data_IF_384977088555
#
_entry.id   IF_384977088555
#
_cell.length_a   1.000
_cell.length_b   1.000
_cell.length_c   1.000
_cell.angle_alpha   90.00
_cell.angle_beta   90.00
_cell.angle_gamma   90.00
#
_symmetry.space_group_name_H-M   'P 1'
#
loop_
_entity.id
_entity.type
_entity.pdbx_description
1 polymer ?
#
# COMPACT_ATOMS: atom_id res chain seq x y z
N UNK A 1 85.57 1.49 -32.32
CA UNK A 1 85.03 0.01 -33.20
C UNK A 1 84.31 0.51 -34.49
N UNK A 2 84.50 0.33 -35.54
CA UNK A 2 83.37 -0.34 -36.48
C UNK A 2 82.15 -1.43 -36.03
N UNK A 3 80.80 -1.76 -36.73
CA UNK A 3 80.81 -1.85 -37.87
C UNK A 3 79.15 -1.84 -38.09
N UNK A 4 78.42 -1.62 -39.21
CA UNK A 4 77.37 -1.97 -40.09
C UNK A 4 76.26 -1.85 -39.37
N UNK A 5 75.08 -2.33 -40.38
CA UNK A 5 74.68 -2.72 -41.57
C UNK A 5 72.91 -2.10 -41.80
N UNK A 6 72.97 -1.34 -42.45
CA UNK A 6 72.12 -1.23 -43.45
C UNK A 6 70.68 -2.11 -43.87
N UNK A 7 69.84 -1.59 -44.73
CA UNK A 7 68.10 -1.51 -45.14
C UNK A 7 67.28 -2.35 -44.79
N UNK A 8 66.25 -1.57 -45.13
CA UNK A 8 65.62 -1.38 -45.99
C UNK A 8 63.88 -2.63 -45.81
N UNK A 9 62.77 -2.04 -45.46
CA UNK A 9 61.67 -1.73 -45.94
C UNK A 9 60.52 -3.02 -45.84
N UNK A 10 59.44 -2.30 -45.30
CA UNK A 10 57.68 -3.20 -45.37
C UNK A 10 57.02 -2.17 -44.62
N UNK A 11 56.58 -1.27 -44.99
CA UNK A 11 55.49 -1.09 -46.20
C UNK A 11 54.16 -2.38 -45.71
N UNK A 12 53.19 -1.76 -45.01
CA UNK A 12 51.76 -1.80 -45.39
C UNK A 12 50.93 -1.35 -44.74
N UNK A 13 50.38 -0.53 -45.05
CA UNK A 13 48.65 -0.01 -44.61
C UNK A 13 48.10 -0.35 -42.76
N UNK A 14 48.09 1.19 -42.28
CA UNK A 14 46.03 1.93 -42.79
C UNK A 14 45.34 0.75 -42.22
N UNK A 15 44.61 1.20 -40.98
CA UNK A 15 43.19 2.02 -40.88
C UNK A 15 43.17 2.38 -39.51
N UNK A 16 43.45 4.29 -39.10
CA UNK A 16 42.35 5.26 -39.47
C UNK A 16 41.12 4.91 -38.66
N UNK A 17 40.83 5.50 -37.51
CA UNK A 17 39.86 6.55 -37.14
C UNK A 17 38.62 6.24 -37.08
N UNK A 18 37.66 6.80 -35.79
CA UNK A 18 38.02 8.13 -35.62
C UNK A 18 37.01 8.17 -34.64
N UNK A 19 37.61 8.66 -33.46
CA UNK A 19 36.39 9.03 -32.36
C UNK A 19 35.62 10.44 -32.61
N UNK A 20 34.25 10.22 -32.77
CA UNK A 20 33.42 11.16 -32.44
C UNK A 20 32.55 11.42 -31.69
N UNK A 21 33.16 12.73 -31.26
CA UNK A 21 32.16 13.79 -31.13
C UNK A 21 30.30 13.57 -31.14
N UNK A 22 29.76 13.77 -29.79
CA UNK A 22 29.79 15.27 -29.56
C UNK A 22 28.24 16.13 -29.57
N UNK A 23 27.79 16.07 -28.46
CA UNK A 23 26.30 16.86 -28.56
C UNK A 23 25.23 16.68 -28.81
N UNK A 24 24.03 16.80 -27.68
CA UNK A 24 22.79 17.75 -28.08
C UNK A 24 21.57 17.32 -28.73
N UNK A 25 20.19 16.93 -27.65
CA UNK A 25 19.01 17.08 -27.33
C UNK A 25 18.15 17.30 -29.00
N UNK A 26 17.07 16.48 -28.98
CA UNK A 26 15.74 16.57 -29.16
C UNK A 26 15.09 15.32 -28.60
N UNK A 27 13.55 15.98 -28.41
CA UNK A 27 12.20 14.71 -27.57
C UNK A 27 13.00 14.26 -25.96
N UNK A 28 12.28 14.71 -25.50
CA UNK A 28 11.13 15.26 -24.82
C UNK A 28 9.94 14.40 -25.16
N UNK A 29 9.57 13.96 -24.02
CA UNK A 29 7.98 13.35 -23.70
C UNK A 29 7.45 12.38 -24.31
N UNK A 30 7.49 11.26 -24.01
CA UNK A 30 7.27 9.76 -23.98
C UNK A 30 7.46 8.67 -22.71
N UNK A 31 5.91 8.46 -22.25
CA UNK A 31 5.71 7.52 -21.13
C UNK A 31 6.16 7.86 -19.46
N UNK A 32 6.43 9.02 -19.01
CA UNK A 32 5.83 8.79 -17.64
C UNK A 32 4.65 7.97 -17.04
N UNK A 33 4.05 6.81 -18.01
CA UNK A 33 3.04 6.17 -17.62
C UNK A 33 3.55 4.65 -16.72
N UNK A 34 4.22 4.53 -16.82
CA UNK A 34 4.77 3.32 -15.75
C UNK A 34 4.11 3.66 -14.29
N UNK A 35 3.07 3.33 -13.94
CA UNK A 35 2.64 3.00 -12.55
C UNK A 35 2.60 4.06 -11.98
N UNK A 36 1.91 5.21 -11.87
CA UNK A 36 0.95 5.46 -10.72
C UNK A 36 0.50 3.94 -10.62
N UNK A 37 0.32 3.36 -9.34
CA UNK A 37 -0.80 2.16 -9.00
C UNK A 37 -2.20 2.78 -8.90
N UNK A 38 -2.69 2.75 -9.90
CA UNK A 38 -4.39 2.97 -9.52
C UNK A 38 -4.86 2.32 -8.48
N UNK A 39 -5.17 3.04 -7.47
CA UNK A 39 -5.55 2.37 -5.71
C UNK A 39 -6.34 1.27 -6.88
N UNK A 40 -5.59 0.02 -5.74
CA UNK A 40 -6.43 -1.23 -5.82
C UNK A 40 -7.92 -1.14 -5.38
N UNK A 41 -8.69 -1.31 -7.01
CA UNK A 41 -10.32 -1.66 -6.56
C UNK A 41 -10.37 -2.77 -5.89
N UNK A 42 -9.89 -2.79 -4.44
CA UNK A 42 -10.88 -3.44 -3.62
C UNK A 42 -12.33 -3.99 -3.74
N UNK A 43 -12.45 -5.44 -3.81
CA UNK A 43 -13.70 -5.44 -3.70
C UNK A 43 -15.12 -4.23 -3.06
N UNK A 44 -16.09 -3.74 -3.20
CA UNK A 44 -16.88 -3.24 -2.00
C UNK A 44 -16.75 -3.64 -0.98
N UNK A 45 -17.29 -5.13 -0.88
CA UNK A 45 -16.99 -5.90 0.16
C UNK A 45 -16.06 -6.34 0.72
N UNK A 46 -14.65 -6.25 0.29
CA UNK A 46 -13.91 -6.54 0.86
C UNK A 46 -13.12 -5.03 2.19
N UNK A 47 -13.49 -4.21 0.75
CA UNK A 47 -13.60 -2.47 1.34
C UNK A 47 -13.98 -2.06 2.75
N UNK A 48 -16.00 -2.50 2.86
CA UNK A 48 -16.32 -2.75 3.67
C UNK A 48 -16.04 -3.60 5.34
N UNK A 49 -15.95 -4.58 4.84
CA UNK A 49 -14.98 -5.48 6.08
C UNK A 49 -13.86 -5.01 6.52
N UNK A 50 -12.80 -4.08 6.10
CA UNK A 50 -11.43 -3.86 6.70
C UNK A 50 -12.12 -2.62 7.28
N UNK A 51 -13.05 -1.56 6.99
CA UNK A 51 -13.43 -0.04 7.49
C UNK A 51 -14.30 -0.95 8.80
N UNK A 52 -14.97 -1.89 8.78
CA UNK A 52 -15.95 -2.81 9.67
C UNK A 52 -14.98 -3.08 10.88
N UNK A 53 -13.98 -3.59 10.20
CA UNK A 53 -12.69 -4.35 11.56
C UNK A 53 -11.52 -3.22 12.06
N UNK A 54 -11.68 -2.14 11.29
CA UNK A 54 -10.82 -1.04 11.64
C UNK A 54 -11.61 -0.01 12.64
N UNK A 55 -12.66 -0.08 12.39
CA UNK A 55 -13.94 0.62 13.57
C UNK A 55 -14.16 -0.30 14.70
N UNK A 56 -14.55 -1.62 14.43
CA UNK A 56 -14.31 -2.68 15.83
C UNK A 56 -13.10 -2.25 16.65
N UNK A 57 -12.12 -2.16 15.63
CA UNK A 57 -10.62 -2.00 16.76
C UNK A 57 -10.89 -1.26 17.50
N UNK A 58 -10.90 0.08 17.17
CA UNK A 58 -10.98 1.27 17.70
C UNK A 58 -12.30 1.04 18.99
N UNK A 59 -13.41 0.95 18.78
CA UNK A 59 -14.15 0.82 19.90
C UNK A 59 -13.70 -0.04 20.91
N UNK A 60 -13.30 -1.39 20.64
CA UNK A 60 -12.47 -2.22 21.65
C UNK A 60 -11.65 -1.40 22.37
N UNK A 61 -10.90 -0.48 22.05
CA UNK A 61 -9.75 -0.06 22.75
C UNK A 61 -10.59 0.88 23.45
N UNK A 62 -11.58 1.66 23.14
CA UNK A 62 -12.27 2.23 24.14
C UNK A 62 -12.57 1.61 25.57
N UNK A 63 -13.47 0.39 24.87
CA UNK A 63 -13.76 -0.71 26.15
C UNK A 63 -12.52 -1.30 27.05
N UNK A 64 -11.25 -1.59 26.75
CA UNK A 64 -10.32 -2.46 26.95
C UNK A 64 -9.51 -1.39 27.33
N UNK A 65 -8.89 -0.90 26.77
CA UNK A 65 -7.69 0.13 26.27
C UNK A 65 -7.62 1.67 27.31
N UNK A 66 -8.84 1.92 27.73
CA UNK A 66 -9.04 3.44 28.37
C UNK A 66 -8.87 4.37 27.03
N UNK A 67 -9.32 4.05 25.46
CA UNK A 67 -9.36 5.23 24.76
C UNK A 67 -10.39 5.76 25.02
N UNK A 68 -9.95 7.17 24.77
CA UNK A 68 -10.92 8.34 24.46
C UNK A 68 -12.15 8.13 23.42
N UNK A 69 -13.47 8.05 23.05
CA UNK A 69 -14.07 8.12 21.49
C UNK A 69 -13.26 8.92 20.57
N UNK A 70 -12.58 10.24 21.24
CA UNK A 70 -11.96 11.28 20.11
C UNK A 70 -11.05 10.24 19.91
N UNK A 71 -10.24 9.81 20.59
CA UNK A 71 -8.99 8.74 20.00
C UNK A 71 -8.95 7.78 19.39
N UNK A 72 -10.08 6.79 19.32
CA UNK A 72 -10.97 5.95 18.93
C UNK A 72 -11.31 6.88 17.25
N UNK A 73 -11.97 7.83 17.21
CA UNK A 73 -12.20 8.52 16.09
C UNK A 73 -11.40 8.90 14.89
N UNK A 74 -10.42 9.99 15.65
CA UNK A 74 -9.02 9.94 15.31
C UNK A 74 -8.70 8.69 14.40
N UNK A 75 -8.06 7.57 15.59
CA UNK A 75 -7.21 6.65 14.72
C UNK A 75 -8.13 6.27 13.24
N UNK A 76 -9.70 5.84 13.16
CA UNK A 76 -10.47 5.30 12.39
C UNK A 76 -10.27 6.22 11.01
N UNK A 77 -10.35 7.64 11.52
CA UNK A 77 -10.56 8.95 10.60
C UNK A 77 -9.21 9.20 9.34
N UNK A 78 -7.87 8.71 10.74
CA UNK A 78 -6.71 8.51 10.02
C UNK A 78 -6.04 7.55 8.92
N UNK A 79 -7.10 6.23 9.52
CA UNK A 79 -6.55 5.22 8.70
C UNK A 79 -7.53 4.88 7.28
N UNK A 80 -8.43 5.87 7.51
CA UNK A 80 -9.28 5.91 6.08
C UNK A 80 -8.70 6.08 5.29
N UNK A 81 -8.49 7.92 5.28
CA UNK A 81 -7.45 8.53 4.42
C UNK A 81 -6.09 8.27 3.82
N UNK A 82 -5.30 7.42 5.05
CA UNK A 82 -3.98 6.93 4.49
C UNK A 82 -4.48 5.69 3.58
N UNK A 83 -5.51 4.91 3.17
CA UNK A 83 -5.98 4.16 2.64
C UNK A 83 -6.84 4.29 1.43
N UNK A 84 -7.25 5.96 1.26
CA UNK A 84 -7.60 7.03 0.23
C UNK A 84 -9.64 6.12 0.32
N UNK A 85 -9.94 5.92 1.33
CA UNK A 85 -10.85 5.44 1.43
C UNK A 85 -12.26 6.46 1.60
N UNK A 86 -12.05 7.65 1.61
CA UNK A 86 -12.78 8.41 2.14
C UNK A 86 -14.54 8.52 1.59
N UNK A 87 -14.48 7.97 0.63
CA UNK A 87 -16.16 8.22 -0.52
C UNK A 87 -16.20 6.77 -0.15
N UNK A 88 -16.04 5.84 0.59
CA UNK A 88 -16.49 4.91 1.49
C UNK A 88 -16.71 4.50 2.69
N UNK A 89 -16.40 5.62 3.04
CA UNK A 89 -16.54 5.85 4.32
C UNK A 89 -17.99 6.30 5.40
N UNK A 90 -18.73 6.80 4.11
CA UNK A 90 -20.08 6.94 4.37
C UNK A 90 -20.78 5.49 5.41
N UNK A 91 -20.45 4.60 4.02
CA UNK A 91 -21.07 3.05 4.48
C UNK A 91 -21.11 3.02 6.05
N UNK A 92 -19.93 3.11 6.90
CA UNK A 92 -19.92 3.06 8.27
C UNK A 92 -20.96 3.70 9.01
N UNK A 93 -21.74 4.99 8.62
CA UNK A 93 -22.91 5.49 9.20
C UNK A 93 -24.19 4.27 9.04
N UNK A 94 -24.38 3.39 8.01
CA UNK A 94 -25.20 2.48 7.79
C UNK A 94 -25.60 2.03 9.02
N UNK A 95 -26.51 1.21 9.13
CA UNK A 95 -27.58 0.49 10.23
C UNK A 95 -26.90 -1.09 10.51
N UNK A 96 -26.47 -1.10 9.38
CA UNK A 96 -25.43 -2.66 9.44
C UNK A 96 -24.36 -2.44 9.97
N UNK A 97 -23.10 -1.64 9.19
CA UNK A 97 -22.04 -1.20 10.03
C UNK A 97 -21.78 -0.74 11.34
N UNK A 98 -23.17 0.02 12.08
CA UNK A 98 -22.88 0.20 13.02
C UNK A 98 -22.95 -1.41 14.17
N UNK A 99 -24.13 -2.04 13.24
CA UNK A 99 -24.52 -3.58 14.03
C UNK A 99 -23.31 -4.48 14.11
N UNK A 100 -22.69 -4.81 13.02
CA UNK A 100 -21.23 -5.44 12.76
C UNK A 100 -20.30 -4.66 13.39
N UNK A 101 -20.14 -3.07 13.76
CA UNK A 101 -18.91 -2.78 14.56
C UNK A 101 -18.95 -3.09 15.66
N UNK A 102 -20.21 -3.12 16.70
CA UNK A 102 -20.78 -3.12 17.55
C UNK A 102 -20.12 -4.99 18.27
N UNK A 103 -20.71 -5.83 17.34
CA UNK A 103 -20.68 -7.05 17.92
C UNK A 103 -19.21 -7.50 17.83
N UNK A 104 -18.50 -7.48 16.61
CA UNK A 104 -17.15 -7.05 16.79
C UNK A 104 -16.67 -7.11 17.65
N UNK A 105 -16.65 -5.81 18.22
CA UNK A 105 -15.87 -5.34 19.15
C UNK A 105 -16.03 -5.65 20.62
N UNK A 106 -17.41 -6.44 20.59
CA UNK A 106 -18.01 -7.02 21.74
C UNK A 106 -17.22 -8.15 21.98
N UNK A 107 -17.19 -9.15 20.41
CA UNK A 107 -16.57 -10.14 20.32
C UNK A 107 -15.09 -10.52 20.79
N UNK A 108 -14.31 -9.37 20.95
CA UNK A 108 -12.55 -8.79 20.67
C UNK A 108 -12.15 -9.37 22.05
N UNK A 109 -11.00 -9.90 22.07
CA UNK A 109 -10.20 -10.20 23.53
C UNK A 109 -10.05 -9.03 23.98
N UNK A 110 -9.37 -8.93 24.99
CA UNK A 110 -9.14 -7.40 25.92
C UNK A 110 -8.02 -6.89 25.51
N UNK A 111 -7.13 -7.25 24.30
CA UNK A 111 -5.60 -6.81 23.82
C UNK A 111 -6.16 -6.52 22.38
N UNK A 112 -7.48 -6.32 22.06
CA UNK A 112 -8.64 -6.01 21.01
C UNK A 112 -7.13 -6.42 19.74
N UNK A 113 -6.54 -7.77 19.46
CA UNK A 113 -5.93 -7.85 18.63
C UNK A 113 -6.22 -9.32 17.91
N UNK A 114 -7.30 -9.73 18.50
CA UNK A 114 -8.10 -11.03 18.31
C UNK A 114 -9.19 -11.45 18.31
N UNK A 115 -10.06 -12.27 18.15
CA UNK A 115 -11.28 -12.57 18.77
C UNK A 115 -11.18 -13.15 20.10
N UNK A 116 -12.10 -13.33 21.19
CA UNK A 116 -12.39 -13.92 22.28
C UNK A 116 -13.66 -15.34 21.72
N UNK A 117 -12.95 -16.31 21.66
CA UNK A 117 -14.14 -17.09 21.05
C UNK A 117 -14.99 -17.69 22.18
N UNK A 118 -14.99 -16.92 23.62
CA UNK A 118 -15.58 -17.77 24.43
C UNK A 118 -17.14 -16.27 24.99
N UNK A 119 -16.32 -15.15 23.90
CA UNK A 119 -17.50 -14.28 24.02
C UNK A 119 -19.24 -14.37 23.63
N UNK A 120 -20.01 -14.12 24.14
CA UNK A 120 -21.29 -14.50 23.70
C UNK A 120 -21.37 -13.75 22.47
N UNK A 121 -21.32 -12.71 22.28
CA UNK A 121 -20.95 -12.20 20.75
C UNK A 121 -19.88 -12.92 19.53
N UNK A 122 -19.15 -13.97 20.13
CA UNK A 122 -18.42 -14.19 18.74
C UNK A 122 -18.89 -14.65 17.96
N UNK A 123 -20.31 -15.81 17.96
CA UNK A 123 -20.91 -16.38 16.61
C UNK A 123 -21.89 -15.04 16.33
N UNK A 124 -22.38 -14.08 17.08
CA UNK A 124 -23.21 -13.08 15.92
C UNK A 124 -22.15 -12.17 15.71
N UNK A 125 -21.28 -11.59 15.78
CA UNK A 125 -20.09 -10.96 15.15
C UNK A 125 -19.96 -11.71 13.89
N UNK A 126 -19.55 -13.42 13.88
CA UNK A 126 -18.91 -14.01 12.87
C UNK A 126 -20.36 -13.90 11.57
N UNK A 127 -21.67 -13.89 12.19
CA UNK A 127 -22.63 -13.91 11.59
C UNK A 127 -22.85 -12.84 10.77
N UNK A 128 -22.59 -11.69 11.56
CA UNK A 128 -23.31 -10.26 10.97
C UNK A 128 -22.11 -9.78 10.02
N UNK A 129 -20.70 -10.71 10.12
CA UNK A 129 -19.34 -10.14 9.18
C UNK A 129 -19.67 -10.69 8.17
N UNK A 130 -20.36 -12.11 8.29
CA UNK A 130 -20.37 -12.97 6.63
C UNK A 130 -21.32 -12.62 5.90
N UNK A 131 -22.35 -11.48 6.79
CA UNK A 131 -23.80 -10.71 5.57
C UNK A 131 -23.84 -9.47 5.40
N UNK A 132 -22.18 -8.88 5.00
CA UNK A 132 -21.54 -7.75 4.69
C UNK A 132 -21.61 -7.50 2.91
#
# INVERSE_FOLDING_TARGET
MAIGVNASAGFLRSYSRSWQLGWRSALMLSALLGALQAPVQANETETRHAMAAMAAFAECKIMHAGYSRDRAQNILKTWIKNKGLEQQAEWLQSPQAIRVVALTSEAMNKSCNDFDQNSPQFIPAMKAIDAI
#
